data_IF_756997899919
#
_entry.id   IF_756997899919
#
_cell.length_a   1.000
_cell.length_b   1.000
_cell.length_c   1.000
_cell.angle_alpha   90.00
_cell.angle_beta   90.00
_cell.angle_gamma   90.00
#
_symmetry.space_group_name_H-M   'P 1'
#
loop_
_entity.id
_entity.type
_entity.pdbx_description
1 polymer ?
#
# COMPACT_ATOMS: atom_id res chain seq x y z
N UNK A 1 -43.27 23.73 -23.53
CA UNK A 1 -42.15 23.69 -23.80
C UNK A 1 -40.94 24.77 -23.56
N UNK A 2 -41.65 26.29 -23.44
CA UNK A 2 -40.33 27.23 -22.42
C UNK A 2 -40.30 26.97 -20.91
N UNK A 3 -41.32 26.54 -19.75
CA UNK A 3 -41.37 26.43 -18.91
C UNK A 3 -40.01 25.03 -18.63
N UNK A 4 -39.79 24.32 -19.47
CA UNK A 4 -39.46 22.76 -19.32
C UNK A 4 -37.87 23.19 -19.74
N UNK A 5 -37.73 23.95 -20.60
CA UNK A 5 -36.43 24.87 -21.31
C UNK A 5 -35.12 25.72 -20.42
N UNK A 6 -36.77 26.06 -19.02
CA UNK A 6 -36.41 27.42 -17.99
C UNK A 6 -35.81 26.58 -16.70
N UNK A 7 -36.34 25.53 -16.57
CA UNK A 7 -36.22 24.58 -15.74
C UNK A 7 -34.66 23.85 -16.04
N UNK A 8 -34.26 23.57 -17.28
CA UNK A 8 -33.34 22.68 -17.31
C UNK A 8 -32.45 23.58 -17.38
N UNK A 9 -32.51 24.98 -17.58
CA UNK A 9 -31.21 26.08 -17.72
C UNK A 9 -30.53 26.26 -16.38
N UNK A 10 -31.99 26.35 -15.52
CA UNK A 10 -31.97 26.86 -13.93
C UNK A 10 -31.17 25.53 -13.08
N UNK A 11 -31.54 24.53 -13.42
CA UNK A 11 -30.94 23.41 -12.80
C UNK A 11 -28.79 23.17 -13.77
N UNK A 12 -28.88 23.81 -15.03
CA UNK A 12 -27.67 23.53 -15.77
C UNK A 12 -26.41 24.79 -15.12
N UNK A 13 -27.17 25.33 -14.19
CA UNK A 13 -26.49 26.69 -13.95
C UNK A 13 -25.76 26.54 -12.89
N UNK A 14 -27.19 25.81 -11.98
CA UNK A 14 -27.00 25.04 -10.31
C UNK A 14 -25.27 24.07 -10.33
N UNK A 15 -26.17 22.98 -11.51
CA UNK A 15 -24.86 21.96 -11.51
C UNK A 15 -23.58 22.38 -11.87
N UNK A 16 -23.55 23.52 -13.14
CA UNK A 16 -22.31 24.20 -13.15
C UNK A 16 -21.28 24.77 -12.39
N UNK A 17 -22.19 25.89 -11.68
CA UNK A 17 -21.48 26.30 -10.78
C UNK A 17 -20.81 25.44 -9.42
N UNK A 18 -21.86 24.47 -9.04
CA UNK A 18 -21.48 23.41 -8.05
C UNK A 18 -20.54 22.34 -8.22
N UNK A 19 -20.19 22.27 -9.83
CA UNK A 19 -18.98 21.37 -10.20
C UNK A 19 -17.82 22.37 -10.64
N UNK A 20 -17.97 24.05 -10.71
CA UNK A 20 -17.12 24.54 -10.76
C UNK A 20 -16.08 24.78 -9.40
N UNK A 21 -16.74 24.84 -8.41
CA UNK A 21 -17.00 25.50 -6.83
C UNK A 21 -15.97 23.51 -6.43
N UNK A 22 -16.20 22.48 -6.98
CA UNK A 22 -15.39 21.33 -6.52
C UNK A 22 -14.57 21.23 -6.60
N UNK A 23 -14.20 21.37 -8.43
CA UNK A 23 -13.09 21.56 -9.06
C UNK A 23 -11.85 22.38 -8.64
N UNK A 24 -12.49 23.61 -7.79
CA UNK A 24 -11.24 24.60 -7.38
C UNK A 24 -10.99 23.93 -6.58
N UNK A 25 -12.17 23.34 -5.23
CA UNK A 25 -11.20 23.01 -4.55
C UNK A 25 -10.73 21.73 -4.50
N UNK A 26 -10.78 20.64 -5.18
CA UNK A 26 -9.94 19.86 -5.72
C UNK A 26 -8.52 19.82 -6.34
N UNK A 27 -8.55 20.95 -7.03
CA UNK A 27 -6.88 21.59 -7.85
C UNK A 27 -6.33 21.94 -6.72
N UNK A 28 -6.98 23.01 -5.66
CA UNK A 28 -6.62 23.56 -4.73
C UNK A 28 -5.43 22.60 -3.64
N UNK A 29 -6.00 21.53 -3.60
CA UNK A 29 -6.29 20.39 -2.32
C UNK A 29 -5.34 18.98 -3.10
N UNK A 30 -5.54 18.92 -3.96
CA UNK A 30 -4.72 17.92 -4.62
C UNK A 30 -3.01 17.87 -4.39
N UNK A 31 -2.61 19.04 -4.60
CA UNK A 31 -0.84 19.32 -4.49
C UNK A 31 -0.83 18.76 -2.89
N UNK A 32 -1.12 19.13 -1.97
CA UNK A 32 -1.11 19.27 -0.43
C UNK A 32 -1.58 17.53 -0.01
N UNK A 33 -2.26 17.10 -1.16
CA UNK A 33 -2.72 15.72 -0.82
C UNK A 33 -1.47 14.72 -0.93
N UNK A 34 -1.15 15.21 -1.83
CA UNK A 34 0.15 14.42 -2.53
C UNK A 34 1.34 14.61 -1.80
N UNK A 35 1.51 15.79 -1.05
CA UNK A 35 2.85 15.82 -0.42
C UNK A 35 2.61 15.09 1.03
N UNK A 36 1.50 15.15 1.57
CA UNK A 36 0.72 14.49 3.07
C UNK A 36 1.53 13.06 3.05
N UNK A 37 0.74 12.27 1.37
CA UNK A 37 1.00 11.33 0.94
C UNK A 37 2.49 10.85 1.04
N UNK A 38 2.85 11.35 0.39
CA UNK A 38 4.70 11.26 0.04
C UNK A 38 5.46 10.96 1.79
N UNK A 39 4.69 12.19 2.71
CA UNK A 39 5.37 11.86 3.56
C UNK A 39 4.91 10.53 4.70
N UNK A 40 3.93 10.55 4.57
CA UNK A 40 3.37 9.46 5.21
C UNK A 40 3.84 7.85 4.83
N UNK A 41 4.50 7.85 3.81
CA UNK A 41 4.85 6.90 2.73
C UNK A 41 6.17 6.59 3.45
N UNK A 42 7.11 7.90 3.30
CA UNK A 42 8.26 8.01 4.02
C UNK A 42 8.53 7.22 5.74
N UNK A 43 7.40 7.85 5.90
CA UNK A 43 7.19 7.53 7.41
C UNK A 43 7.02 6.18 7.43
N UNK A 44 6.13 5.38 6.47
CA UNK A 44 5.88 3.87 6.74
C UNK A 44 7.18 3.06 6.22
N UNK A 45 7.63 3.47 5.36
CA UNK A 45 9.32 3.04 4.79
C UNK A 45 10.46 2.62 6.40
N UNK A 46 10.12 3.96 6.90
CA UNK A 46 11.01 3.74 7.91
C UNK A 46 10.35 3.46 8.98
N UNK A 47 9.44 3.03 9.39
CA UNK A 47 8.44 2.37 10.52
C UNK A 47 8.83 0.56 9.94
N UNK A 48 8.50 0.10 8.93
CA UNK A 48 8.66 -1.13 8.14
C UNK A 48 10.26 -1.55 8.00
N UNK A 49 11.00 -0.74 7.81
CA UNK A 49 12.67 -1.06 7.60
C UNK A 49 13.80 0.15 8.52
N UNK A 50 13.18 -0.80 9.78
CA UNK A 50 14.35 0.37 10.64
C UNK A 50 14.99 0.59 11.16
N UNK A 51 16.11 -0.80 10.50
CA UNK A 51 17.43 -0.39 10.48
C UNK A 51 18.11 0.49 9.71
N UNK A 52 17.17 0.42 8.52
CA UNK A 52 17.37 1.95 7.35
C UNK A 52 17.74 3.18 8.13
N UNK A 53 18.47 4.28 7.43
CA UNK A 53 18.82 5.64 7.96
C UNK A 53 18.65 6.24 6.29
N UNK A 54 18.65 5.91 5.36
CA UNK A 54 17.83 6.66 4.16
C UNK A 54 17.56 5.61 2.74
N UNK A 55 16.76 6.22 2.34
CA UNK A 55 15.69 5.78 1.28
C UNK A 55 16.02 6.01 -0.34
N UNK A 56 16.51 5.00 -1.06
CA UNK A 56 16.92 5.26 -2.21
C UNK A 56 16.01 4.70 -3.30
N UNK A 57 15.21 5.29 -4.02
CA UNK A 57 14.66 4.61 -5.21
C UNK A 57 15.31 3.49 -5.77
N UNK A 58 14.83 2.46 -6.66
CA UNK A 58 15.59 1.66 -7.36
C UNK A 58 16.09 2.46 -8.71
N UNK A 59 16.80 1.52 -9.24
CA UNK A 59 17.22 2.23 -10.53
C UNK A 59 15.69 2.02 -11.43
N UNK A 60 15.22 3.20 -12.34
CA UNK A 60 14.37 3.52 -13.64
C UNK A 60 14.33 1.93 -14.14
N UNK A 61 14.99 1.16 -14.44
CA UNK A 61 15.31 0.10 -15.80
C UNK A 61 14.88 -1.05 -15.31
N UNK A 62 15.75 -1.03 -13.75
CA UNK A 62 15.47 -2.45 -12.93
C UNK A 62 14.00 -2.43 -12.20
N UNK A 63 13.20 -1.01 -12.15
CA UNK A 63 12.06 -1.03 -11.82
C UNK A 63 10.84 -1.01 -12.85
N UNK A 64 11.20 -0.55 -14.10
CA UNK A 64 10.30 -0.95 -15.49
C UNK A 64 10.05 -2.32 -15.56
N UNK A 65 11.29 -3.17 -15.15
CA UNK A 65 11.60 -4.82 -15.94
C UNK A 65 10.88 -5.43 -14.80
N UNK A 66 10.72 -4.78 -13.27
CA UNK A 66 9.76 -5.13 -12.73
C UNK A 66 7.97 -5.39 -12.41
N UNK A 67 7.67 -3.93 -13.06
CA UNK A 67 6.40 -3.82 -13.18
C UNK A 67 5.97 -4.28 -14.62
N UNK A 68 7.28 -4.82 -15.74
CA UNK A 68 6.78 -5.62 -16.40
C UNK A 68 5.80 -6.98 -16.54
N UNK A 69 6.61 -7.57 -15.11
CA UNK A 69 6.34 -8.76 -14.85
C UNK A 69 5.05 -8.80 -14.11
N UNK A 70 5.10 -7.40 -12.90
CA UNK A 70 4.15 -7.23 -12.09
C UNK A 70 3.38 -5.83 -11.90
N UNK A 71 2.54 -6.05 -12.38
CA UNK A 71 1.65 -4.13 -12.76
C UNK A 71 1.25 -3.55 -11.38
N UNK A 72 1.31 -4.54 -10.12
CA UNK A 72 0.92 -4.15 -8.99
C UNK A 72 2.15 -3.69 -7.91
N UNK A 73 2.99 -3.78 -8.61
CA UNK A 73 4.57 -2.73 -7.65
C UNK A 73 4.53 -1.70 -8.21
N UNK A 74 4.62 -0.98 -7.18
CA UNK A 74 4.17 0.59 -7.15
C UNK A 74 5.71 1.80 -7.30
N UNK A 75 6.32 1.06 -6.20
CA UNK A 75 7.38 1.27 -5.41
C UNK A 75 8.65 0.77 -5.48
N UNK A 76 9.82 0.89 -5.58
CA UNK A 76 10.84 0.39 -5.36
C UNK A 76 11.77 0.98 -4.04
N UNK A 77 12.37 0.89 -2.58
CA UNK A 77 13.29 2.02 -2.20
C UNK A 77 14.43 0.75 -1.65
N UNK A 78 15.83 0.90 -2.23
CA UNK A 78 16.72 0.20 -1.04
C UNK A 78 16.70 1.36 -0.15
N UNK A 79 17.36 0.82 1.02
CA UNK A 79 17.15 0.84 2.38
C UNK A 79 18.76 0.99 2.60
N UNK A 80 19.68 2.00 2.93
CA UNK A 80 20.58 2.08 3.30
C UNK A 80 20.91 2.60 4.99
N UNK A 81 22.48 1.53 5.32
CA UNK A 81 22.22 2.39 7.17
C UNK A 81 22.66 3.46 6.70
N UNK A 82 23.22 4.03 8.06
CA UNK A 82 24.31 5.17 8.19
C UNK A 82 25.67 5.30 7.82
N UNK A 83 26.02 3.77 7.37
CA UNK A 83 27.29 3.27 6.90
C UNK A 83 27.15 3.29 5.52
N UNK A 84 25.92 3.24 4.73
CA UNK A 84 26.23 3.84 3.57
C UNK A 84 25.72 1.77 2.75
N UNK A 85 25.71 0.98 3.78
CA UNK A 85 25.24 -0.43 3.48
C UNK A 85 23.93 -0.23 3.00
N UNK A 86 23.58 -1.43 2.42
CA UNK A 86 22.06 -2.06 2.03
C UNK A 86 21.55 -2.66 2.85
N UNK A 87 20.47 -2.87 3.52
CA UNK A 87 19.86 -3.45 5.24
C UNK A 87 18.47 -3.99 4.58
N UNK A 88 18.31 -3.64 3.52
CA UNK A 88 16.88 -3.96 2.76
C UNK A 88 16.43 -3.17 1.65
N UNK A 89 14.65 -3.55 1.84
CA UNK A 89 14.28 -2.96 0.47
C UNK A 89 12.76 -2.70 1.12
N UNK A 90 12.61 -1.75 0.87
CA UNK A 90 10.42 -1.29 1.20
C UNK A 90 10.01 -1.04 -0.65
N UNK A 91 8.94 -2.35 -0.48
CA UNK A 91 8.38 -2.80 -1.78
C UNK A 91 6.69 -2.19 -1.47
N UNK A 92 6.59 -1.16 -2.04
CA UNK A 92 4.93 -0.51 -2.33
C UNK A 92 4.27 -1.46 -3.36
N UNK A 93 3.17 -2.71 -2.72
CA UNK A 93 2.33 -2.76 -3.80
C UNK A 93 0.96 -2.74 -3.43
N UNK A 94 -0.02 -2.81 -4.37
CA UNK A 94 -1.31 -2.87 -4.94
C UNK A 94 -2.25 -3.97 -4.50
N UNK A 95 -2.78 -4.42 -3.61
CA UNK A 95 -3.78 -5.24 -3.74
C UNK A 95 -5.53 -5.05 -3.76
N UNK A 96 -6.42 -5.87 -4.69
CA UNK A 96 -8.07 -6.02 -4.61
C UNK A 96 -8.27 -6.35 -3.44
N UNK A 97 -8.85 -5.06 -1.78
CA UNK A 97 -9.40 -5.50 -0.99
C UNK A 97 -10.95 -5.85 -1.04
N UNK A 98 -11.82 -5.86 0.16
CA UNK A 98 -13.34 -5.67 0.22
C UNK A 98 -13.87 -4.24 -0.60
N UNK A 99 -13.60 -3.19 -0.16
CA UNK A 99 -13.95 -1.50 -0.20
C UNK A 99 -13.00 -1.34 -1.33
N UNK A 100 -11.71 -1.72 -1.88
CA UNK A 100 -11.28 -1.26 -3.30
C UNK A 100 -10.10 -1.86 -3.08
N UNK A 101 -8.96 -1.24 -3.64
CA UNK A 101 -7.56 -1.22 -3.78
C UNK A 101 -7.12 -0.77 -2.17
N UNK A 102 -5.66 -2.15 -2.26
CA UNK A 102 -5.52 -1.32 -0.88
C UNK A 102 -3.93 -1.48 -1.10
N UNK A 103 -3.15 -0.59 -0.84
CA UNK A 103 -1.45 -0.12 -0.74
C UNK A 103 -1.06 -0.31 0.37
N UNK A 104 0.19 -1.54 -0.14
CA UNK A 104 0.61 -1.85 1.37
C UNK A 104 2.30 -1.69 1.04
N UNK A 105 3.01 -1.18 1.60
CA UNK A 105 4.80 -0.89 2.11
C UNK A 105 5.20 -2.07 3.41
N UNK A 106 5.85 -2.64 2.26
CA UNK A 106 6.35 -4.09 2.91
C UNK A 106 7.65 -4.10 3.31
N UNK A 107 8.35 -4.11 4.75
CA UNK A 107 9.65 -3.62 4.50
C UNK A 107 10.31 -5.09 4.65
N UNK A 108 11.73 -5.91 3.75
CA UNK A 108 12.30 -6.96 3.18
C UNK A 108 13.90 -6.81 3.61
N UNK A 109 14.35 -7.63 4.90
CA UNK A 109 15.61 -7.56 5.10
C UNK A 109 16.46 -8.16 4.33
N UNK A 110 17.64 -7.98 3.84
CA UNK A 110 19.34 -8.56 2.68
C UNK A 110 18.99 -10.10 3.26
N UNK A 111 18.52 -10.03 4.69
CA UNK A 111 18.25 -11.65 4.63
C UNK A 111 17.31 -12.72 4.09
N UNK A 112 16.08 -11.96 3.41
CA UNK A 112 15.12 -12.33 3.00
C UNK A 112 13.88 -12.28 4.10
N UNK A 113 14.20 -11.41 4.85
CA UNK A 113 13.03 -11.46 6.21
C UNK A 113 12.05 -10.32 6.20
N UNK A 114 10.81 -10.76 6.59
CA UNK A 114 9.93 -9.60 6.40
C UNK A 114 10.37 -8.71 7.94
N UNK A 115 10.68 -7.33 7.98
CA UNK A 115 10.91 -6.34 9.21
C UNK A 115 9.95 -5.45 9.44
N UNK A 116 8.68 -5.46 8.62
CA UNK A 116 7.51 -4.61 8.53
C UNK A 116 6.56 -4.90 7.70
N UNK A 117 5.32 -4.32 7.57
CA UNK A 117 4.32 -4.17 6.61
C UNK A 117 3.64 -2.98 7.22
N UNK A 118 3.35 -2.04 6.26
CA UNK A 118 2.07 -0.84 6.67
C UNK A 118 1.54 -0.91 5.69
N UNK A 119 -0.12 -0.87 6.09
CA UNK A 119 -1.35 -0.41 5.12
C UNK A 119 -1.24 1.28 4.73
N UNK A 120 -0.82 1.60 3.97
CA UNK A 120 -0.94 3.06 3.53
C UNK A 120 -1.81 4.03 2.84
N UNK A 121 -2.97 3.27 2.22
CA UNK A 121 -3.96 3.56 1.48
C UNK A 121 -5.01 2.23 1.40
N UNK A 122 -6.26 2.54 1.72
CA UNK A 122 -7.34 1.53 2.22
C UNK A 122 -9.02 2.36 1.87
N UNK A 123 -9.44 1.56 0.88
CA UNK A 123 -11.13 1.89 1.60
C UNK A 123 -11.98 1.15 2.14
N UNK A 124 -11.77 -0.18 3.32
CA UNK A 124 -11.99 -0.88 3.76
C UNK A 124 -12.49 -0.42 4.84
N UNK A 125 -13.98 -1.17 5.24
CA UNK A 125 -15.17 -1.16 6.40
C UNK A 125 -14.52 -0.52 7.52
N UNK A 126 -14.82 0.33 8.42
CA UNK A 126 -14.39 0.52 9.62
C UNK A 126 -14.89 -0.27 10.59
N UNK A 127 -13.91 -0.68 11.36
CA UNK A 127 -14.40 -1.99 12.32
C UNK A 127 -14.75 -3.20 11.95
N UNK A 128 -14.29 -3.35 10.32
CA UNK A 128 -14.38 -4.33 10.14
C UNK A 128 -12.91 -4.45 8.93
N UNK A 129 -12.85 -4.44 7.84
CA UNK A 129 -11.38 -4.66 6.94
C UNK A 129 -10.49 -3.74 7.36
N UNK A 130 -10.67 -2.26 8.11
CA UNK A 130 -10.22 -1.19 8.01
C UNK A 130 -9.12 -1.72 9.71
N UNK A 131 -9.62 -2.69 10.39
CA UNK A 131 -8.95 -3.40 11.18
C UNK A 131 -7.47 -3.71 10.86
N UNK A 132 -7.19 -4.20 9.54
CA UNK A 132 -5.81 -4.32 8.61
C UNK A 132 -4.67 -3.13 8.89
N UNK A 133 -5.21 -2.20 8.67
CA UNK A 133 -4.63 -1.23 9.56
C UNK A 133 -3.95 -0.55 11.08
N UNK A 134 -4.29 -1.82 12.16
CA UNK A 134 -3.99 -1.82 13.23
C UNK A 134 -2.75 -2.76 14.03
N UNK A 135 -1.26 -2.69 14.74
CA UNK A 135 -0.67 -3.30 15.21
C UNK A 135 -1.04 -4.61 15.16
N UNK A 136 -2.12 -4.60 15.84
CA UNK A 136 -2.20 -6.44 16.17
C UNK A 136 -2.48 -7.24 15.20
N UNK A 137 -2.68 -6.73 13.74
CA UNK A 137 -2.92 -7.03 12.74
C UNK A 137 -1.68 -7.22 11.90
N UNK A 138 -1.24 -6.28 11.81
CA UNK A 138 0.29 -5.61 11.24
C UNK A 138 1.90 -6.45 11.60
N UNK A 139 1.63 -6.48 12.98
CA UNK A 139 3.03 -7.28 13.36
C UNK A 139 2.64 -8.72 13.32
N UNK A 140 2.33 -9.14 13.18
CA UNK A 140 1.89 -10.71 12.84
C UNK A 140 3.01 -11.17 11.67
N UNK A 141 3.51 -9.79 10.90
CA UNK A 141 3.88 -9.70 9.82
C UNK A 141 5.33 -9.84 9.86
N UNK A 142 6.13 -9.60 11.12
CA UNK A 142 7.31 -9.11 11.73
C UNK A 142 7.76 -10.64 11.88
N UNK A 143 9.18 -10.66 10.84
CA UNK A 143 10.18 -12.02 10.83
C UNK A 143 9.73 -13.08 10.31
N UNK A 144 8.62 -12.91 9.37
CA UNK A 144 8.15 -14.27 8.18
C UNK A 144 9.22 -13.81 7.24
N UNK A 145 9.40 -15.13 6.32
CA UNK A 145 10.50 -15.82 6.02
C UNK A 145 9.75 -15.02 4.31
N UNK A 146 10.20 -15.09 3.58
CA UNK A 146 10.16 -15.20 2.01
C UNK A 146 9.64 -16.11 1.46
N UNK A 147 9.99 -17.01 1.73
CA UNK A 147 9.31 -18.15 1.57
C UNK A 147 9.21 -19.48 2.62
N UNK A 148 7.96 -19.85 2.37
CA UNK A 148 7.10 -20.15 1.29
C UNK A 148 5.96 -18.92 1.66
N UNK A 149 5.46 -18.69 0.20
CA UNK A 149 3.98 -17.47 0.85
C UNK A 149 3.55 -17.38 2.10
N UNK A 150 3.58 -16.09 2.77
CA UNK A 150 2.75 -16.38 4.01
C UNK A 150 1.03 -16.37 3.54
N UNK A 151 0.56 -17.45 4.63
CA UNK A 151 -1.01 -18.03 4.72
C UNK A 151 -1.72 -17.08 5.53
N UNK A 152 -3.29 -17.46 5.19
CA UNK A 152 -4.07 -16.69 6.02
C UNK A 152 -4.65 -17.58 6.68
N UNK A 153 -5.11 -17.81 7.91
CA UNK A 153 -6.01 -18.63 8.59
C UNK A 153 -7.12 -18.33 9.74
N UNK A 154 -7.86 -19.26 9.92
CA UNK A 154 -9.09 -18.36 10.54
C UNK A 154 -8.55 -18.61 11.96
N UNK A 155 -7.78 -19.88 12.47
CA UNK A 155 -6.95 -20.10 13.53
C UNK A 155 -6.07 -19.80 14.15
N UNK A 156 -5.39 -20.41 15.40
CA UNK A 156 -3.97 -19.68 15.70
C UNK A 156 -3.01 -19.76 14.40
N UNK A 157 -2.31 -19.37 14.37
CA UNK A 157 -1.42 -18.60 13.41
C UNK A 157 -0.34 -19.94 13.48
N UNK A 158 0.10 -20.72 12.87
CA UNK A 158 1.38 -21.69 12.74
C UNK A 158 2.53 -20.64 12.45
N UNK A 159 3.47 -21.21 12.05
CA UNK A 159 4.86 -20.61 11.00
C UNK A 159 4.46 -19.88 9.54
N UNK A 160 5.31 -19.15 9.61
CA UNK A 160 4.59 -18.27 8.09
C UNK A 160 2.87 -17.99 7.82
N UNK A 161 2.36 -17.95 9.26
CA UNK A 161 0.98 -17.85 8.56
C UNK A 161 0.36 -16.66 9.18
N UNK A 162 -0.27 -15.80 9.07
CA UNK A 162 -1.55 -14.92 10.10
C UNK A 162 -2.19 -15.14 10.35
N UNK A 163 -3.47 -14.67 11.52
CA UNK A 163 -4.51 -14.95 11.21
C UNK A 163 -5.29 -13.89 10.89
N UNK A 164 -6.68 -13.93 10.24
CA UNK A 164 -7.62 -13.47 9.49
C UNK A 164 -8.50 -12.52 10.66
N UNK A 165 -8.51 -11.42 10.11
CA UNK A 165 -9.46 -10.68 10.74
C UNK A 165 -10.88 -11.11 10.94
N UNK A 166 -11.51 -11.43 12.35
CA UNK A 166 -12.78 -11.68 12.40
C UNK A 166 -13.62 -10.60 11.03
N UNK A 167 -14.96 -11.43 10.30
CA UNK A 167 -15.56 -10.83 9.70
C UNK A 167 -14.80 -10.22 8.13
N UNK A 168 -13.58 -9.90 8.43
CA UNK A 168 -12.84 -9.44 7.16
C UNK A 168 -12.09 -9.98 6.36
N UNK A 169 -12.36 -11.53 6.27
CA UNK A 169 -11.32 -12.08 5.30
C UNK A 169 -10.73 -12.53 4.04
N UNK A 170 -11.68 -11.41 3.70
CA UNK A 170 -11.39 -10.74 2.08
C UNK A 170 -10.51 -10.05 2.49
N UNK A 171 -10.19 -9.03 2.81
CA UNK A 171 -9.17 -7.61 3.36
C UNK A 171 -8.49 -8.34 3.44
N UNK A 172 -7.98 -9.64 4.93
CA UNK A 172 -6.60 -10.20 5.61
C UNK A 172 -5.73 -10.50 4.31
N UNK A 173 -6.71 -11.66 3.38
CA UNK A 173 -6.49 -12.47 2.09
C UNK A 173 -6.05 -10.82 1.26
N UNK A 174 -6.20 -10.35 1.01
CA UNK A 174 -5.77 -9.27 -0.01
C UNK A 174 -4.58 -8.64 0.88
N UNK A 175 -4.51 -8.43 1.93
CA UNK A 175 -2.68 -7.78 2.55
C UNK A 175 -1.92 -8.88 2.51
N UNK A 176 -2.47 -9.98 2.92
CA UNK A 176 -1.34 -11.06 2.62
C UNK A 176 -0.74 -11.14 1.20
N UNK A 177 -1.54 -11.06 0.54
CA UNK A 177 -1.36 -10.93 -1.24
C UNK A 177 -0.33 -9.61 -1.91
N UNK A 178 -0.79 -8.91 -1.42
CA UNK A 178 -0.08 -7.69 -1.24
C UNK A 178 1.53 -7.95 -1.26
N UNK A 179 1.79 -8.15 0.25
CA UNK A 179 2.65 -8.45 1.22
C UNK A 179 3.48 -10.14 0.48
N UNK A 180 2.60 -11.34 -0.16
CA UNK A 180 3.38 -11.99 -1.11
C UNK A 180 3.93 -11.60 -2.34
N UNK A 181 3.37 -10.57 -2.94
CA UNK A 181 3.65 -10.14 -4.25
C UNK A 181 5.14 -9.52 -3.78
N UNK A 182 5.22 -8.60 -2.88
CA UNK A 182 6.69 -7.88 -2.26
C UNK A 182 7.71 -8.91 -1.92
N UNK A 183 7.17 -10.11 -1.18
CA UNK A 183 8.47 -11.16 -1.14
C UNK A 183 8.71 -12.11 -2.56
N UNK A 184 7.92 -12.48 -3.55
CA UNK A 184 7.91 -12.72 -5.10
C UNK A 184 8.87 -11.96 -5.52
N UNK A 185 8.53 -10.44 -5.69
CA UNK A 185 9.20 -9.72 -6.36
C UNK A 185 10.96 -9.59 -5.34
N UNK A 186 11.37 -9.35 -4.33
CA UNK A 186 12.65 -9.33 -3.59
C UNK A 186 13.40 -10.82 -4.30
N UNK A 187 12.41 -12.17 -3.79
CA UNK A 187 13.14 -13.44 -4.17
C UNK A 187 13.63 -13.58 -5.53
N UNK A 188 13.11 -13.15 -6.45
CA UNK A 188 13.11 -13.65 -8.28
C UNK A 188 14.02 -11.92 -9.10
N UNK A 189 13.70 -10.98 -8.40
CA UNK A 189 14.49 -9.39 -8.76
C UNK A 189 15.55 -8.98 -7.95
N UNK A 190 15.18 -9.33 -6.74
CA UNK A 190 16.16 -8.45 -5.63
C UNK A 190 17.52 -9.43 -4.93
N UNK A 191 16.89 -10.51 -4.60
CA UNK A 191 17.46 -11.22 -3.57
C UNK A 191 19.02 -11.67 -4.39
N UNK A 192 19.80 -11.29 -5.26
CA UNK A 192 21.13 -11.51 -6.21
C UNK A 192 22.32 -11.81 -4.98
#
# INVERSE_FOLDING_TARGET
MREIIKLGLILFIITAIAASVLAVANNATSGIIAEVQEQENNKARQEVLPLAQSFVPLDEKEFEEIVLDNDKVKEIYMGNSGSGQLTGYTIKTVSKGYGGEIEIITGISIDGKVTGMKVVSHSETPGLGANATKPEFQNQFLEKLTSPSIAVVKSAPKENEIQAIAGATITSKSVSDGVNIALDVFNNKLSK
#
